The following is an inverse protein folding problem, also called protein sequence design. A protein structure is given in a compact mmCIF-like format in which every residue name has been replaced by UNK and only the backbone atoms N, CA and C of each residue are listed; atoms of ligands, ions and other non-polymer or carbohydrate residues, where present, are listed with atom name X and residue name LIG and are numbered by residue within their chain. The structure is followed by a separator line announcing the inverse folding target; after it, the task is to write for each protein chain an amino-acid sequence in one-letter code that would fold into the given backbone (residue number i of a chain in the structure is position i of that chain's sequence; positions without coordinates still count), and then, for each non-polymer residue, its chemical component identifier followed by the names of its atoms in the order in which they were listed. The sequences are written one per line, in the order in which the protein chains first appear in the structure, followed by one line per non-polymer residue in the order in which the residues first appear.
data_IF_270536816226
#
_entry.id   IF_270536816226
#
_cell.length_a   1.000
_cell.length_b   1.000
_cell.length_c   1.000
_cell.angle_alpha   90.00
_cell.angle_beta   90.00
_cell.angle_gamma   90.00
#
_symmetry.space_group_name_H-M   'P 1'
#
loop_
_entity.id
_entity.type
_entity.pdbx_description
1 polymer ?
#
# COMPACT_ATOMS: atom_id res chain seq x y z
N UNK A 1 13.98 -7.32 -7.71
CA UNK A 1 14.81 -6.08 -7.76
C UNK A 1 14.09 -5.15 -6.80
N UNK A 2 14.75 -4.61 -5.54
CA UNK A 2 14.09 -3.73 -4.66
C UNK A 2 15.13 -2.53 -5.01
N UNK A 3 14.11 -1.48 -5.70
CA UNK A 3 14.88 -0.28 -6.15
C UNK A 3 14.69 0.43 -5.25
N UNK A 4 16.11 0.91 -4.36
CA UNK A 4 15.68 1.97 -3.30
C UNK A 4 15.97 2.83 -3.38
N UNK A 5 14.98 3.22 -5.19
CA UNK A 5 14.95 4.74 -5.23
C UNK A 5 13.50 5.02 -5.68
N UNK A 6 12.66 4.30 -4.78
CA UNK A 6 11.15 3.78 -4.66
C UNK A 6 10.56 4.50 -3.67
N UNK A 7 11.43 4.65 -2.43
CA UNK A 7 10.85 4.87 -0.88
C UNK A 7 10.76 6.46 -1.32
N UNK A 8 11.57 6.87 -1.51
CA UNK A 8 11.85 8.71 -1.49
C UNK A 8 10.50 9.04 -2.96
N UNK A 9 10.47 8.41 -4.09
CA UNK A 9 9.59 8.89 -5.22
C UNK A 9 8.49 8.67 -5.11
N UNK A 10 7.68 7.87 -4.24
CA UNK A 10 6.57 7.27 -4.18
C UNK A 10 6.12 8.59 -2.94
N UNK A 11 6.91 8.70 -1.85
CA UNK A 11 5.83 9.90 -1.31
C UNK A 11 5.48 11.42 -1.88
N UNK A 12 5.80 11.89 -3.13
CA UNK A 12 5.05 12.84 -3.84
C UNK A 12 4.36 12.19 -4.47
N UNK A 13 3.82 10.79 -5.27
CA UNK A 13 2.59 10.46 -5.50
C UNK A 13 1.92 9.63 -4.95
N UNK A 14 1.81 9.04 -3.47
CA UNK A 14 1.00 8.20 -2.82
C UNK A 14 0.02 9.07 -2.79
N UNK A 15 -0.45 10.46 -2.75
CA UNK A 15 -1.28 11.32 -1.85
C UNK A 15 -2.19 11.52 -3.19
N UNK A 16 -2.18 11.55 -4.52
CA UNK A 16 -2.64 11.66 -5.63
C UNK A 16 -3.23 10.57 -6.50
N UNK A 17 -2.87 9.29 -6.26
CA UNK A 17 -2.86 7.98 -6.20
C UNK A 17 -3.81 7.38 -5.17
N UNK A 18 -3.41 7.70 -4.17
CA UNK A 18 -5.00 7.24 -2.76
C UNK A 18 -5.81 8.18 -3.02
N UNK A 19 -5.81 9.53 -3.85
CA UNK A 19 -7.51 9.82 -4.08
C UNK A 19 -7.85 9.60 -5.53
N UNK A 20 -7.38 9.37 -6.26
CA UNK A 20 -7.58 8.55 -7.78
C UNK A 20 -8.70 7.39 -7.60
N UNK A 21 -7.99 6.64 -6.30
CA UNK A 21 -8.49 5.16 -5.67
C UNK A 21 -9.97 5.51 -4.61
N UNK A 22 -9.73 6.74 -4.43
CA UNK A 22 -10.67 6.31 -3.03
C UNK A 22 -10.43 5.86 -1.99
N UNK A 23 -8.98 5.59 -1.72
CA UNK A 23 -8.40 5.63 -0.41
C UNK A 23 -8.75 6.27 0.88
N UNK A 24 -8.95 5.59 1.86
CA UNK A 24 -9.13 6.22 3.23
C UNK A 24 -7.68 6.50 3.97
N UNK A 25 -7.96 7.39 4.81
CA UNK A 25 -6.28 7.66 5.56
C UNK A 25 -5.96 6.04 6.35
N UNK A 26 -6.58 5.24 6.70
CA UNK A 26 -6.01 4.15 7.24
C UNK A 26 -5.43 3.33 5.74
N UNK A 27 -6.14 3.23 4.72
CA UNK A 27 -6.01 2.52 3.67
C UNK A 27 -4.66 2.70 3.02
N UNK A 28 -4.14 4.00 2.98
CA UNK A 28 -2.97 5.43 2.37
C UNK A 28 -2.05 4.73 3.18
N UNK A 29 -2.44 4.40 4.80
CA UNK A 29 -1.20 3.99 5.80
C UNK A 29 -0.94 2.70 5.10
N UNK A 30 -1.69 2.00 5.08
CA UNK A 30 -1.15 0.68 4.67
C UNK A 30 -0.80 0.57 3.16
N UNK A 31 -1.32 1.16 2.09
CA UNK A 31 -0.61 1.07 0.99
C UNK A 31 0.86 1.43 0.72
N UNK A 32 1.28 2.39 1.46
CA UNK A 32 2.86 2.95 2.56
C UNK A 32 3.93 1.92 2.25
N UNK A 33 3.15 0.92 3.70
CA UNK A 33 3.84 -0.01 3.73
C UNK A 33 3.83 -1.43 3.07
N UNK A 34 2.99 -1.36 2.60
CA UNK A 34 2.80 -2.26 1.08
C UNK A 34 3.75 -2.07 -0.10
N UNK A 35 4.37 -1.09 -0.20
CA UNK A 35 4.94 -0.53 -1.50
C UNK A 35 6.83 -0.05 -0.27
N UNK A 36 6.88 -0.07 0.84
CA UNK A 36 8.36 -0.24 1.42
C UNK A 36 7.78 -2.26 1.41
N UNK A 37 7.59 -2.64 0.97
CA UNK A 37 7.22 -4.41 1.24
C UNK A 37 7.10 -5.12 2.22
N UNK A 38 6.23 -4.62 3.38
CA UNK A 38 6.35 -5.05 4.56
C UNK A 38 5.09 -6.29 4.45
N UNK A 39 5.13 -6.91 5.83
CA UNK A 39 4.25 -8.41 5.71
C UNK A 39 3.35 -7.92 6.46
N UNK A 40 2.44 -8.16 6.87
CA UNK A 40 0.78 -8.28 7.52
C UNK A 40 1.26 -8.11 9.29
N UNK A 41 2.64 -8.38 9.25
CA UNK A 41 2.70 -9.02 10.76
C UNK A 41 3.57 -7.13 10.88
N UNK A 42 4.21 -7.42 10.32
CA UNK A 42 5.09 -6.09 10.51
C UNK A 42 4.39 -4.78 10.04
N UNK A 43 3.24 -4.88 9.01
CA UNK A 43 2.11 -3.66 9.09
C UNK A 43 1.42 -3.54 10.38
N UNK A 44 0.64 -4.22 11.13
CA UNK A 44 0.16 -4.86 12.46
C UNK A 44 0.52 -4.45 13.33
N UNK A 45 2.53 -4.12 13.77
CA UNK A 45 3.51 -3.86 14.60
C UNK A 45 3.70 -2.53 14.80
N UNK A 46 3.61 -1.83 13.54
CA UNK A 46 3.60 -0.43 12.58
C UNK A 46 2.57 0.32 12.77
N UNK A 47 1.41 -0.28 13.13
CA UNK A 47 0.02 0.44 12.59
C UNK A 47 -0.67 0.60 14.10
N UNK A 48 -0.34 -0.79 15.01
CA UNK A 48 -0.68 -0.90 16.59
C UNK A 48 -2.20 -1.54 16.12
N UNK A 49 -2.09 -2.47 15.44
CA UNK A 49 -3.86 -3.37 15.13
C UNK A 49 -3.39 -4.79 14.97
N UNK A 50 -4.84 -5.73 15.01
CA UNK A 50 -4.29 -6.78 14.88
C UNK A 50 -3.92 -7.29 13.66
N UNK A 51 -2.84 -8.13 13.03
CA UNK A 51 -3.05 -9.06 11.65
C UNK A 51 -4.50 -9.08 10.80
N UNK A 52 -5.20 -9.31 11.40
CA UNK A 52 -7.02 -9.78 10.74
C UNK A 52 -7.54 -8.36 9.86
N UNK A 53 -6.70 -7.13 10.87
CA UNK A 53 -7.41 -5.72 10.60
C UNK A 53 -6.86 -5.35 9.40
N UNK A 54 -5.26 -5.50 9.28
CA UNK A 54 -4.11 -5.48 8.10
C UNK A 54 -4.77 -6.04 7.27
N UNK A 55 -5.36 -7.34 6.99
CA UNK A 55 -5.65 -8.32 5.93
C UNK A 55 -6.84 -7.68 5.31
N UNK A 56 -7.83 -6.89 6.57
CA UNK A 56 -9.07 -6.28 5.78
C UNK A 56 -8.71 -5.44 4.70
N UNK A 57 -8.12 -4.21 5.46
CA UNK A 57 -7.20 -3.09 5.07
C UNK A 57 -6.56 -3.27 3.76
N UNK A 58 -6.13 -4.43 3.63
CA UNK A 58 -4.81 -4.70 2.13
C UNK A 58 -5.29 -4.80 1.13
N UNK A 59 -6.77 -5.99 1.42
CA UNK A 59 -7.80 -6.67 0.60
C UNK A 59 -8.32 -5.62 0.10
N UNK A 60 -9.11 -4.29 1.00
CA UNK A 60 -9.56 -2.90 0.41
C UNK A 60 -8.68 -2.31 -0.62
N UNK A 61 -7.75 -2.25 0.11
CA UNK A 61 -6.58 -1.42 -1.15
C UNK A 61 -6.39 -1.95 -2.35
N UNK A 62 -6.43 -3.35 -2.15
CA UNK A 62 -6.51 -3.82 -3.49
C UNK A 62 -7.21 -3.87 -4.75
N UNK A 63 -8.73 -4.22 -4.05
CA UNK A 63 -9.85 -3.66 -4.55
C UNK A 63 -10.15 -2.55 -5.02
N UNK A 64 -9.80 -1.83 -4.53
CA UNK A 64 -9.85 -0.33 -4.53
C UNK A 64 -8.88 0.50 -5.89
N UNK A 65 -7.78 0.07 -5.94
CA UNK A 65 -6.85 -0.01 -6.60
C UNK A 65 -7.08 -1.34 -8.34
N UNK A 66 -7.92 -1.86 -7.83
CA UNK A 66 -8.27 -2.61 -9.09
C UNK A 66 -6.82 -4.11 -9.26
N UNK A 67 -6.17 -4.40 -8.24
CA UNK A 67 -4.75 -4.96 -8.10
C UNK A 67 -5.45 -6.30 -7.56
N UNK A 68 -5.11 -7.41 -8.25
CA UNK A 68 -5.37 -8.77 -8.01
C UNK A 68 -4.32 -8.94 -7.00
N UNK A 69 -3.06 -8.53 -6.50
CA UNK A 69 -2.27 -8.60 -5.57
C UNK A 69 -1.05 -7.62 -5.21
N UNK A 70 -0.47 -7.89 -4.32
CA UNK A 70 0.60 -6.65 -3.73
C UNK A 70 1.64 -6.39 -5.05
N UNK A 71 1.82 -7.45 -5.91
CA UNK A 71 3.20 -7.33 -6.71
C UNK A 71 2.36 -6.33 -8.15
N UNK A 72 1.37 -6.75 -8.27
CA UNK A 72 0.57 -5.77 -8.77
C UNK A 72 0.36 -4.78 -8.66
N UNK A 73 -0.17 -4.72 -7.38
CA UNK A 73 -0.27 -2.94 -6.98
C UNK A 73 0.86 -2.06 -7.14
N UNK A 74 1.81 -2.73 -6.36
CA UNK A 74 3.57 -2.21 -6.30
C UNK A 74 3.75 -2.13 -8.42
N UNK A 75 3.27 -3.03 -8.99
CA UNK A 75 3.78 -2.27 -9.96
C UNK A 75 3.12 -1.29 -10.44
N UNK A 76 1.31 -1.46 -10.85
CA UNK A 76 0.84 -0.09 -11.12
C UNK A 76 1.00 1.27 -10.45
N UNK A 77 1.58 1.12 -9.43
CA UNK A 77 1.67 2.70 -8.62
C UNK A 77 3.24 2.61 -9.06
N UNK A 78 3.99 2.29 -9.37
CA UNK A 78 5.36 3.01 -10.57
C UNK A 78 5.29 2.56 -11.74
N UNK A 79 4.25 2.43 -12.53
CA UNK A 79 4.44 2.40 -14.09
C UNK A 79 2.96 3.49 -14.22
N UNK A 80 2.81 4.22 -13.26
CA UNK A 80 1.39 5.34 -13.43
C UNK A 80 2.36 6.12 -13.75
#
# INVERSE_FOLDING_TARGET
MRSPYAIAAGGRKLPSYAQEHGLSPRERDVLRLVLEGMDNQNMASTLGIAPSTVKVHVHNVLKKCGAQNRTELTHSFWSS
#
